data_IF_859852583682
#
_entry.id   IF_859852583682
#
_cell.length_a   1.000
_cell.length_b   1.000
_cell.length_c   1.000
_cell.angle_alpha   90.00
_cell.angle_beta   90.00
_cell.angle_gamma   90.00
#
_symmetry.space_group_name_H-M   'P 1'
#
loop_
_entity.id
_entity.type
_entity.pdbx_description
1 polymer ?
#
# COMPACT_ATOMS: atom_id res chain seq x y z
N UNK A 1 3.02 -9.99 6.36
CA UNK A 1 4.19 -9.54 5.19
C UNK A 1 2.79 -8.94 4.24
N UNK A 2 2.60 -7.57 3.96
CA UNK A 2 1.87 -7.18 3.20
C UNK A 2 2.58 -6.41 1.81
N UNK A 3 2.07 -6.51 0.91
CA UNK A 3 2.80 -5.16 -0.50
C UNK A 3 1.31 -4.67 -1.42
N UNK A 4 2.16 -3.73 -1.89
CA UNK A 4 1.15 -2.84 -2.98
C UNK A 4 1.21 -2.49 -3.51
N UNK A 5 0.84 -1.80 -4.53
CA UNK A 5 1.61 -0.99 -5.80
C UNK A 5 1.56 0.57 -5.38
N UNK A 6 2.43 1.27 -5.38
CA UNK A 6 2.60 2.68 -5.63
C UNK A 6 1.90 3.14 -6.68
N UNK A 7 1.23 3.75 -6.46
CA UNK A 7 0.49 5.01 -7.83
C UNK A 7 0.28 6.23 -7.67
N UNK A 8 1.04 7.12 -7.24
CA UNK A 8 1.37 8.34 -6.97
C UNK A 8 0.05 8.85 -6.13
N UNK A 9 0.98 10.38 -5.56
CA UNK A 9 -0.31 11.12 -4.97
C UNK A 9 -0.04 10.45 -3.26
N UNK A 10 0.88 9.85 -3.20
CA UNK A 10 1.04 8.94 -1.65
C UNK A 10 0.11 8.67 -1.35
N UNK A 11 -0.18 7.43 -2.49
CA UNK A 11 -1.37 7.04 -2.48
C UNK A 11 -0.89 5.77 -3.17
N UNK A 12 -1.43 3.93 -2.97
CA UNK A 12 -0.98 2.86 -3.30
C UNK A 12 -2.29 1.94 -3.55
N UNK A 13 -2.26 1.05 -4.22
CA UNK A 13 -3.25 -0.03 -4.49
C UNK A 13 -3.16 -1.31 -3.84
N UNK A 14 -3.63 -1.85 -3.03
CA UNK A 14 -3.60 -3.12 -2.63
C UNK A 14 -4.86 -4.47 -2.17
N UNK A 15 -4.77 -5.22 -2.35
CA UNK A 15 -5.66 -6.32 -1.66
C UNK A 15 -5.83 -6.45 0.08
N UNK A 16 -6.44 -5.49 0.89
CA UNK A 16 -6.13 -5.56 2.30
C UNK A 16 -6.44 -6.59 3.18
N UNK A 17 -7.08 -7.70 2.82
CA UNK A 17 -7.38 -8.99 3.88
C UNK A 17 -8.38 -9.59 2.61
N UNK A 18 -8.30 -11.16 2.99
CA UNK A 18 -9.42 -12.14 2.33
C UNK A 18 -11.01 -11.42 2.66
N UNK A 19 -11.55 -11.58 1.67
CA UNK A 19 -12.37 -11.52 1.24
C UNK A 19 -13.16 -9.83 1.47
N UNK A 20 -12.22 -8.94 1.85
CA UNK A 20 -12.20 -7.53 1.54
C UNK A 20 -11.87 -7.27 -0.34
N UNK A 21 -12.51 -5.84 -0.59
CA UNK A 21 -12.26 -5.57 -1.82
C UNK A 21 -11.12 -4.60 -2.27
N UNK A 22 -10.02 -5.04 -3.54
CA UNK A 22 -9.06 -4.00 -3.79
C UNK A 22 -9.21 -2.75 -3.73
N UNK A 23 -8.69 -1.80 -3.24
CA UNK A 23 -9.10 -0.38 -3.08
C UNK A 23 -7.17 0.51 -3.12
N UNK A 24 -7.62 1.53 -3.34
CA UNK A 24 -6.40 2.89 -3.36
C UNK A 24 -6.81 3.45 -1.82
N UNK A 25 -5.29 3.23 -1.45
CA UNK A 25 -5.28 3.63 0.62
C UNK A 25 -4.05 4.93 0.21
N UNK A 26 -3.54 5.77 1.56
CA UNK A 26 -2.89 6.49 1.48
C UNK A 26 -1.66 6.02 2.33
N UNK A 27 -0.74 6.31 1.86
CA UNK A 27 0.39 5.61 2.78
C UNK A 27 0.98 6.42 3.91
N UNK A 28 0.50 7.46 4.14
CA UNK A 28 0.72 8.77 5.23
C UNK A 28 0.31 8.26 6.63
N UNK A 29 -0.92 7.95 6.01
CA UNK A 29 -1.78 7.20 7.27
C UNK A 29 -1.51 6.99 8.58
N UNK A 30 -1.17 6.92 9.90
CA UNK A 30 -0.44 6.61 10.52
C UNK A 30 -0.04 4.94 10.18
N UNK A 31 -1.39 4.18 10.39
CA UNK A 31 -1.39 2.62 10.05
C UNK A 31 -0.42 1.82 8.74
N UNK A 32 -0.11 3.10 7.80
CA UNK A 32 0.55 2.45 6.64
C UNK A 32 1.97 3.35 7.03
N UNK A 33 2.01 4.30 7.25
CA UNK A 33 3.18 5.40 7.65
C UNK A 33 4.72 3.74 8.52
N UNK A 34 4.01 3.51 9.76
CA UNK A 34 4.54 2.93 11.08
C UNK A 34 4.60 1.53 10.25
N UNK A 35 4.23 0.93 9.24
CA UNK A 35 4.56 -0.48 8.38
C UNK A 35 4.86 -0.37 7.21
N UNK A 36 5.30 0.47 6.67
CA UNK A 36 6.25 1.21 5.62
C UNK A 36 8.01 0.69 5.90
N UNK A 37 7.95 -0.39 5.13
CA UNK A 37 9.29 -1.24 5.23
C UNK A 37 10.15 -0.94 3.90
N UNK A 38 9.46 -0.31 3.17
CA UNK A 38 10.62 0.00 1.66
C UNK A 38 9.66 -0.46 0.63
N UNK A 39 10.11 0.29 -0.44
CA UNK A 39 9.43 0.41 -2.05
C UNK A 39 11.01 -0.37 -2.89
N UNK A 40 10.40 -1.13 -3.94
CA UNK A 40 11.35 -1.80 -5.30
C UNK A 40 10.66 -1.43 -6.37
N UNK A 41 11.46 -1.22 -7.52
CA UNK A 41 10.75 -0.67 -9.05
C UNK A 41 11.30 -2.23 -9.32
N UNK A 42 10.27 -2.66 -10.24
CA UNK A 42 11.04 -4.30 -11.08
C UNK A 42 11.10 -3.34 -12.78
N UNK A 43 12.17 -3.58 -12.99
CA UNK A 43 12.68 -3.40 -14.33
C UNK A 43 12.72 -4.56 -15.22
#
# INVERSE_FOLDING_TARGET
SHVGIFTGDGKFIHAPKTGDSVRYEELHVDYWHDRYRGARTVR
#
